data_IF_502681248045
#
_entry.id   IF_502681248045
#
_cell.length_a   1.000
_cell.length_b   1.000
_cell.length_c   1.000
_cell.angle_alpha   90.00
_cell.angle_beta   90.00
_cell.angle_gamma   90.00
#
_symmetry.space_group_name_H-M   'P 1'
#
loop_
_entity.id
_entity.type
_entity.pdbx_description
1 polymer ?
2 water ?
#
# COMPACT_ATOMS: atom_id res chain seq x y z
N UNK A 2 -9.71 -25.47 -14.19
CA UNK A 2 -8.69 -24.40 -14.34
C UNK A 2 -8.25 -23.86 -12.98
N UNK A 3 -8.66 -24.48 -11.88
CA UNK A 3 -8.13 -24.17 -10.57
C UNK A 3 -6.61 -24.28 -10.53
N UNK A 4 -6.05 -25.32 -11.13
CA UNK A 4 -4.60 -25.48 -11.13
C UNK A 4 -3.88 -24.33 -11.81
N UNK A 5 -4.46 -23.91 -12.93
CA UNK A 5 -3.97 -22.75 -13.66
C UNK A 5 -4.08 -21.49 -12.84
N UNK A 6 -5.21 -21.29 -12.18
CA UNK A 6 -5.38 -20.10 -11.38
C UNK A 6 -4.37 -20.08 -10.28
N UNK A 7 -4.14 -21.21 -9.66
CA UNK A 7 -3.11 -21.28 -8.60
C UNK A 7 -1.72 -20.91 -9.11
N UNK A 8 -1.36 -21.41 -10.27
CA UNK A 8 -0.05 -21.05 -10.85
C UNK A 8 0.01 -19.56 -11.17
N UNK A 9 -1.07 -18.97 -11.66
CA UNK A 9 -1.13 -17.54 -11.91
C UNK A 9 -0.95 -16.72 -10.65
N UNK A 10 -1.53 -17.17 -9.56
CA UNK A 10 -1.37 -16.52 -8.27
C UNK A 10 0.06 -16.53 -7.81
N UNK A 11 0.67 -17.69 -7.86
CA UNK A 11 2.09 -17.75 -7.51
C UNK A 11 2.93 -16.76 -8.31
N UNK A 12 2.75 -16.79 -9.61
CA UNK A 12 3.51 -15.92 -10.48
C UNK A 12 3.20 -14.43 -10.18
N UNK A 13 1.93 -14.07 -10.01
CA UNK A 13 1.55 -12.68 -9.78
C UNK A 13 2.10 -12.15 -8.46
N UNK A 14 1.92 -12.91 -7.39
CA UNK A 14 2.37 -12.43 -6.10
C UNK A 14 3.90 -12.44 -6.10
N UNK A 15 4.56 -13.37 -6.75
CA UNK A 15 6.00 -13.33 -6.80
C UNK A 15 6.49 -12.07 -7.49
N UNK A 16 5.80 -11.61 -8.52
CA UNK A 16 6.19 -10.36 -9.17
C UNK A 16 6.05 -9.22 -8.19
N UNK A 17 5.02 -9.26 -7.38
CA UNK A 17 4.79 -8.16 -6.41
C UNK A 17 5.92 -8.11 -5.42
N UNK A 18 6.38 -9.27 -4.92
CA UNK A 18 7.49 -9.28 -3.98
C UNK A 18 8.78 -8.86 -4.71
N UNK A 19 9.03 -9.38 -5.91
CA UNK A 19 10.31 -9.15 -6.56
C UNK A 19 10.46 -7.68 -6.93
N UNK A 20 9.38 -7.03 -7.27
CA UNK A 20 9.37 -5.63 -7.69
C UNK A 20 9.28 -4.68 -6.50
N UNK A 21 9.07 -5.20 -5.28
CA UNK A 21 9.06 -4.38 -4.10
C UNK A 21 7.72 -3.86 -3.69
N UNK A 22 6.64 -4.26 -4.34
CA UNK A 22 5.35 -3.80 -3.97
C UNK A 22 4.88 -4.33 -2.62
N UNK A 23 5.28 -5.58 -2.31
CA UNK A 23 4.98 -6.23 -1.03
C UNK A 23 6.27 -6.74 -0.42
N UNK A 24 6.32 -6.75 0.90
CA UNK A 24 7.42 -7.30 1.66
C UNK A 24 6.91 -8.29 2.68
N UNK A 25 7.81 -8.73 3.55
CA UNK A 25 7.51 -9.80 4.48
C UNK A 25 6.39 -9.46 5.44
N UNK A 26 6.03 -8.20 5.59
CA UNK A 26 4.95 -7.92 6.50
C UNK A 26 3.62 -8.37 5.86
N UNK A 27 3.56 -8.46 4.53
CA UNK A 27 2.33 -8.99 3.93
C UNK A 27 2.22 -10.47 4.25
N UNK A 28 3.35 -11.18 4.28
CA UNK A 28 3.32 -12.58 4.70
C UNK A 28 2.91 -12.75 6.14
N UNK A 29 3.31 -11.83 7.00
CA UNK A 29 2.83 -11.83 8.40
C UNK A 29 1.31 -11.70 8.56
N UNK A 30 0.66 -10.89 7.72
CA UNK A 30 -0.82 -10.82 7.74
C UNK A 30 -1.38 -12.14 7.37
N UNK A 31 -0.78 -12.79 6.38
CA UNK A 31 -1.23 -14.10 5.95
C UNK A 31 -1.12 -15.15 7.08
N UNK A 32 -0.13 -15.00 7.94
CA UNK A 32 0.07 -15.91 9.03
C UNK A 32 -1.10 -15.89 9.99
N UNK A 33 -1.75 -14.74 10.13
CA UNK A 33 -2.90 -14.58 11.06
C UNK A 33 -4.26 -14.93 10.44
N UNK A 34 -4.20 -15.39 9.19
CA UNK A 34 -5.41 -15.82 8.46
C UNK A 34 -5.39 -17.31 8.23
N UNK A 35 -6.52 -17.94 8.49
CA UNK A 35 -6.69 -19.36 8.20
C UNK A 35 -8.14 -19.68 8.02
N UNK A 36 -8.46 -20.96 7.94
CA UNK A 36 -9.82 -21.32 7.56
C UNK A 36 -10.86 -20.80 8.55
N UNK A 37 -10.45 -20.53 9.76
CA UNK A 37 -11.34 -19.97 10.76
C UNK A 37 -11.51 -18.46 10.66
N UNK A 38 -10.60 -17.80 9.97
CA UNK A 38 -10.75 -16.38 9.68
C UNK A 38 -10.19 -16.13 8.29
N UNK A 39 -10.96 -16.50 7.28
CA UNK A 39 -10.37 -16.62 5.96
C UNK A 39 -10.34 -15.32 5.19
N UNK A 40 -11.02 -14.30 5.72
CA UNK A 40 -11.07 -12.97 5.09
C UNK A 40 -10.30 -11.89 5.84
N UNK A 41 -9.45 -12.27 6.78
CA UNK A 41 -8.70 -11.29 7.53
C UNK A 41 -7.83 -10.36 6.64
N UNK A 42 -7.08 -10.90 5.71
CA UNK A 42 -6.20 -10.08 4.87
C UNK A 42 -7.01 -9.07 4.05
N UNK A 43 -8.07 -9.55 3.43
CA UNK A 43 -8.97 -8.67 2.70
C UNK A 43 -9.45 -7.51 3.60
N UNK A 44 -9.87 -7.85 4.83
CA UNK A 44 -10.41 -6.83 5.71
C UNK A 44 -9.37 -5.78 6.08
N UNK A 45 -8.14 -6.24 6.34
CA UNK A 45 -7.08 -5.35 6.75
C UNK A 45 -6.71 -4.45 5.57
N UNK A 46 -6.54 -5.03 4.39
CA UNK A 46 -6.25 -4.22 3.18
C UNK A 46 -7.36 -3.16 2.95
N UNK A 47 -8.61 -3.58 3.14
CA UNK A 47 -9.75 -2.65 3.00
C UNK A 47 -9.68 -1.50 3.93
N UNK A 48 -9.31 -1.76 5.20
CA UNK A 48 -9.18 -0.67 6.14
C UNK A 48 -8.07 0.32 5.70
N UNK A 49 -6.95 -0.22 5.24
CA UNK A 49 -5.85 0.56 4.71
C UNK A 49 -6.35 1.42 3.53
N UNK A 50 -7.09 0.86 2.59
CA UNK A 50 -7.51 1.67 1.44
C UNK A 50 -8.37 2.84 1.90
N UNK A 51 -9.30 2.56 2.81
CA UNK A 51 -10.17 3.67 3.32
C UNK A 51 -9.37 4.81 4.02
N UNK A 52 -8.43 4.45 4.92
CA UNK A 52 -7.61 5.48 5.60
C UNK A 52 -6.65 6.19 4.66
N UNK A 53 -6.06 5.44 3.73
CA UNK A 53 -5.05 6.01 2.83
C UNK A 53 -5.68 7.04 1.92
N UNK A 54 -6.89 6.83 1.47
CA UNK A 54 -7.49 7.81 0.59
C UNK A 54 -7.85 9.10 1.28
N UNK A 55 -8.24 9.04 2.54
CA UNK A 55 -8.41 10.23 3.35
C UNK A 55 -7.09 10.98 3.51
N UNK A 56 -6.03 10.26 3.86
CA UNK A 56 -4.73 10.87 4.07
C UNK A 56 -4.28 11.58 2.79
N UNK A 57 -4.45 10.91 1.64
CA UNK A 57 -3.93 11.43 0.39
C UNK A 57 -4.69 12.66 -0.05
N UNK A 58 -5.97 12.66 0.18
CA UNK A 58 -6.77 13.83 -0.10
C UNK A 58 -6.34 15.01 0.77
N UNK A 59 -6.16 14.78 2.08
CA UNK A 59 -5.72 15.88 2.91
C UNK A 59 -4.30 16.37 2.53
N UNK A 60 -3.41 15.44 2.16
CA UNK A 60 -2.06 15.78 1.85
C UNK A 60 -1.99 16.58 0.56
N UNK A 61 -2.76 16.23 -0.50
CA UNK A 61 -2.63 16.97 -1.76
C UNK A 61 -3.03 18.41 -1.55
N UNK A 62 -4.12 18.61 -0.82
CA UNK A 62 -4.58 19.96 -0.50
C UNK A 62 -3.53 20.75 0.29
N UNK A 63 -2.92 20.11 1.28
CA UNK A 63 -1.93 20.72 2.10
C UNK A 63 -0.66 21.07 1.36
N UNK A 64 -0.15 20.19 0.49
CA UNK A 64 1.14 20.49 -0.16
C UNK A 64 0.98 21.49 -1.27
N UNK A 65 -0.22 21.65 -1.78
CA UNK A 65 -0.42 22.47 -2.97
C UNK A 65 -0.88 23.86 -2.59
N UNK A 66 -0.51 24.26 -1.41
CA UNK A 66 -0.65 25.63 -0.94
C UNK A 66 0.66 26.44 -1.08
N UNK A 67 0.64 27.76 -1.18
CA UNK A 67 1.84 28.60 -1.40
C UNK A 67 2.83 28.33 -0.28
N UNK A 68 2.32 28.25 0.95
CA UNK A 68 3.13 27.95 2.12
C UNK A 68 2.64 26.65 2.70
N UNK A 69 3.51 25.67 2.78
CA UNK A 69 3.14 24.36 3.33
C UNK A 69 3.33 24.34 4.84
N UNK A 70 2.35 23.82 5.58
CA UNK A 70 2.49 23.54 7.00
C UNK A 70 3.25 22.22 7.12
N UNK A 71 4.58 22.29 7.17
CA UNK A 71 5.42 21.09 7.10
C UNK A 71 5.23 20.17 8.31
N UNK A 72 4.95 20.75 9.46
CA UNK A 72 4.72 19.99 10.67
C UNK A 72 3.49 19.07 10.51
N UNK A 73 2.41 19.64 10.01
CA UNK A 73 1.16 18.89 9.87
C UNK A 73 1.30 17.83 8.77
N UNK A 74 1.92 18.22 7.66
CA UNK A 74 2.16 17.31 6.56
C UNK A 74 3.03 16.16 7.03
N UNK A 75 4.07 16.46 7.77
CA UNK A 75 4.95 15.40 8.20
C UNK A 75 4.22 14.43 9.11
N UNK A 76 3.32 14.91 9.94
CA UNK A 76 2.61 14.01 10.83
C UNK A 76 1.67 13.07 10.02
N UNK A 77 1.02 13.61 9.00
CA UNK A 77 0.11 12.77 8.19
C UNK A 77 0.92 11.76 7.37
N UNK A 78 2.07 12.15 6.82
CA UNK A 78 2.91 11.21 6.10
C UNK A 78 3.42 10.13 6.99
N UNK A 79 3.79 10.53 8.19
CA UNK A 79 4.31 9.56 9.17
C UNK A 79 3.24 8.50 9.49
N UNK A 80 2.00 8.94 9.64
CA UNK A 80 0.89 8.03 9.89
C UNK A 80 0.75 7.04 8.73
N UNK A 81 0.82 7.55 7.49
CA UNK A 81 0.73 6.69 6.29
C UNK A 81 1.92 5.78 6.14
N UNK A 82 3.09 6.22 6.53
CA UNK A 82 4.23 5.33 6.56
C UNK A 82 3.95 4.07 7.41
N UNK A 83 3.39 4.27 8.59
CA UNK A 83 3.14 3.22 9.53
C UNK A 83 2.08 2.25 9.05
N UNK A 84 1.04 2.80 8.49
CA UNK A 84 -0.07 1.97 8.05
C UNK A 84 0.35 1.17 6.81
N UNK A 85 1.01 1.83 5.85
CA UNK A 85 1.49 1.09 4.72
C UNK A 85 2.53 0.04 5.07
N UNK A 86 3.43 0.34 5.98
CA UNK A 86 4.42 -0.61 6.41
C UNK A 86 3.71 -1.82 6.98
N UNK A 87 2.66 -1.58 7.75
CA UNK A 87 2.03 -2.65 8.50
C UNK A 87 1.28 -3.70 7.62
N UNK A 88 0.97 -3.32 6.39
CA UNK A 88 0.37 -4.26 5.44
C UNK A 88 1.37 -4.84 4.47
N UNK A 89 2.62 -4.36 4.56
CA UNK A 89 3.72 -4.77 3.68
C UNK A 89 3.88 -3.99 2.39
N UNK A 90 3.28 -2.82 2.27
CA UNK A 90 3.33 -2.00 1.04
C UNK A 90 4.63 -1.23 1.06
N UNK A 91 5.72 -1.93 0.81
CA UNK A 91 7.06 -1.34 1.05
C UNK A 91 7.42 -0.20 0.17
N UNK A 92 6.99 -0.24 -1.07
CA UNK A 92 7.27 0.93 -1.94
C UNK A 92 6.49 2.19 -1.48
N UNK A 93 5.27 2.02 -0.99
CA UNK A 93 4.56 3.15 -0.42
C UNK A 93 5.31 3.64 0.83
N UNK A 94 5.68 2.72 1.71
CA UNK A 94 6.48 3.09 2.92
C UNK A 94 7.72 3.86 2.56
N UNK A 95 8.46 3.36 1.57
CA UNK A 95 9.75 3.99 1.22
C UNK A 95 9.50 5.36 0.65
N UNK A 96 8.43 5.53 -0.15
CA UNK A 96 8.06 6.87 -0.66
C UNK A 96 7.73 7.83 0.46
N UNK A 97 7.06 7.34 1.50
CA UNK A 97 6.77 8.17 2.66
C UNK A 97 8.05 8.57 3.40
N UNK A 98 9.00 7.65 3.52
CA UNK A 98 10.33 8.00 4.07
C UNK A 98 11.02 9.12 3.31
N UNK A 99 11.02 9.03 2.00
CA UNK A 99 11.58 10.04 1.16
C UNK A 99 10.85 11.40 1.40
N UNK A 100 9.53 11.37 1.49
CA UNK A 100 8.75 12.59 1.67
C UNK A 100 9.05 13.23 3.02
N UNK A 101 9.19 12.40 4.04
CA UNK A 101 9.57 12.98 5.32
C UNK A 101 10.94 13.66 5.28
N UNK A 102 11.88 13.14 4.49
CA UNK A 102 13.15 13.87 4.39
C UNK A 102 12.94 15.26 3.75
N UNK A 103 12.11 15.36 2.71
CA UNK A 103 11.90 16.62 2.06
C UNK A 103 11.07 17.56 2.88
N UNK A 104 10.22 17.01 3.72
CA UNK A 104 9.49 17.79 4.73
C UNK A 104 10.45 18.42 5.71
N UNK A 105 11.45 17.63 6.16
CA UNK A 105 12.38 18.16 7.13
C UNK A 105 13.24 19.29 6.50
N UNK A 106 13.54 19.16 5.21
CA UNK A 106 14.33 20.15 4.49
C UNK A 106 13.49 21.36 4.11
N UNK A 107 12.17 21.18 4.20
CA UNK A 107 11.22 22.26 3.92
C UNK A 107 11.27 22.74 2.46
N UNK A 108 11.33 21.76 1.57
CA UNK A 108 11.49 21.96 0.16
C UNK A 108 10.11 21.78 -0.48
N UNK A 109 9.45 22.87 -0.79
CA UNK A 109 8.07 22.78 -1.32
C UNK A 109 7.98 21.92 -2.54
N UNK A 110 8.80 22.21 -3.56
CA UNK A 110 8.68 21.47 -4.78
C UNK A 110 9.00 20.00 -4.57
N UNK A 111 10.01 19.67 -3.79
CA UNK A 111 10.29 18.27 -3.60
C UNK A 111 9.16 17.57 -2.82
N UNK A 112 8.56 18.26 -1.85
CA UNK A 112 7.36 17.70 -1.22
C UNK A 112 6.24 17.43 -2.21
N UNK A 113 6.02 18.35 -3.16
CA UNK A 113 4.96 18.15 -4.11
C UNK A 113 5.24 16.93 -5.01
N UNK A 114 6.45 16.82 -5.49
CA UNK A 114 6.82 15.72 -6.34
C UNK A 114 6.79 14.39 -5.60
N UNK A 115 7.24 14.44 -4.37
CA UNK A 115 7.24 13.26 -3.49
C UNK A 115 5.82 12.82 -3.25
N UNK A 116 4.90 13.75 -2.97
CA UNK A 116 3.51 13.33 -2.80
C UNK A 116 2.99 12.70 -4.08
N UNK A 117 3.34 13.20 -5.24
CA UNK A 117 2.88 12.66 -6.48
C UNK A 117 3.37 11.19 -6.54
N UNK A 118 4.57 10.93 -6.10
CA UNK A 118 5.05 9.57 -6.14
C UNK A 118 4.38 8.68 -5.10
N UNK A 119 4.17 9.17 -3.87
CA UNK A 119 3.46 8.38 -2.83
C UNK A 119 2.09 7.96 -3.33
N UNK A 120 1.38 8.91 -3.92
CA UNK A 120 0.06 8.64 -4.48
C UNK A 120 0.16 7.59 -5.59
N UNK A 121 1.09 7.76 -6.53
CA UNK A 121 1.25 6.80 -7.59
C UNK A 121 1.54 5.42 -7.06
N UNK A 122 2.44 5.32 -6.08
CA UNK A 122 2.80 4.03 -5.46
C UNK A 122 1.60 3.41 -4.73
N UNK A 123 0.81 4.24 -4.08
CA UNK A 123 -0.39 3.76 -3.43
C UNK A 123 -1.38 3.19 -4.44
N UNK A 124 -1.61 3.88 -5.54
CA UNK A 124 -2.56 3.39 -6.52
C UNK A 124 -2.04 2.11 -7.17
N UNK A 125 -0.73 2.00 -7.42
CA UNK A 125 -0.18 0.79 -8.00
C UNK A 125 -0.46 -0.40 -7.12
N UNK A 126 -0.12 -0.34 -5.85
CA UNK A 126 -0.30 -1.48 -4.99
C UNK A 126 -1.78 -1.74 -4.71
N UNK A 127 -2.62 -0.69 -4.65
CA UNK A 127 -4.05 -0.92 -4.48
C UNK A 127 -4.56 -1.75 -5.64
N UNK A 128 -4.30 -1.32 -6.85
CA UNK A 128 -4.77 -2.03 -8.01
C UNK A 128 -4.25 -3.48 -8.01
N UNK A 129 -2.97 -3.69 -7.73
CA UNK A 129 -2.38 -5.02 -7.80
C UNK A 129 -3.03 -5.89 -6.70
N UNK A 130 -3.24 -5.34 -5.50
CA UNK A 130 -3.89 -6.08 -4.42
C UNK A 130 -5.31 -6.48 -4.78
N UNK A 131 -6.03 -5.58 -5.45
CA UNK A 131 -7.42 -5.93 -5.88
C UNK A 131 -7.37 -7.12 -6.81
N UNK A 132 -6.47 -7.09 -7.77
CA UNK A 132 -6.26 -8.20 -8.71
C UNK A 132 -5.91 -9.51 -7.95
N UNK A 133 -4.95 -9.46 -7.05
CA UNK A 133 -4.56 -10.60 -6.26
C UNK A 133 -5.74 -11.17 -5.47
N UNK A 134 -6.46 -10.28 -4.78
CA UNK A 134 -7.62 -10.69 -3.95
C UNK A 134 -8.78 -11.25 -4.78
N UNK A 135 -8.99 -10.69 -5.97
CA UNK A 135 -9.99 -11.21 -6.89
C UNK A 135 -9.66 -12.63 -7.35
N UNK A 136 -8.37 -12.87 -7.63
CA UNK A 136 -7.89 -14.18 -8.07
C UNK A 136 -8.07 -15.20 -6.92
N UNK A 137 -7.69 -14.81 -5.71
CA UNK A 137 -7.90 -15.65 -4.55
C UNK A 137 -9.38 -16.04 -4.40
N UNK A 138 -10.27 -15.06 -4.52
CA UNK A 138 -11.69 -15.36 -4.39
C UNK A 138 -12.12 -16.38 -5.44
N UNK A 139 -11.58 -16.25 -6.66
CA UNK A 139 -11.91 -17.21 -7.72
C UNK A 139 -11.39 -18.62 -7.43
N UNK A 140 -10.17 -18.71 -6.97
CA UNK A 140 -9.57 -19.99 -6.60
C UNK A 140 -10.44 -20.69 -5.55
N UNK A 141 -10.80 -19.98 -4.49
CA UNK A 141 -11.51 -20.58 -3.39
C UNK A 141 -12.93 -20.93 -3.79
N UNK A 142 -13.59 -20.10 -4.62
CA UNK A 142 -14.93 -20.41 -5.05
C UNK A 142 -14.91 -21.65 -5.88
N UNK A 143 -13.87 -21.88 -6.66
CA UNK A 143 -13.70 -23.04 -7.51
C UNK A 143 -13.25 -24.28 -6.73
N UNK A 144 -13.18 -24.23 -5.40
CA UNK A 144 -12.81 -25.37 -4.61
C UNK A 144 -11.34 -25.56 -4.33
N UNK A 145 -10.50 -24.62 -4.75
CA UNK A 145 -9.09 -24.77 -4.50
C UNK A 145 -8.62 -24.06 -3.26
N UNK A 146 -7.35 -24.22 -2.93
CA UNK A 146 -6.73 -23.54 -1.86
C UNK A 146 -5.71 -22.55 -2.42
N UNK A 147 -5.47 -21.47 -1.71
CA UNK A 147 -4.45 -20.56 -2.13
C UNK A 147 -3.12 -21.20 -1.77
N UNK A 148 -2.19 -21.18 -2.71
CA UNK A 148 -0.89 -21.75 -2.44
C UNK A 148 -0.15 -21.02 -1.34
N UNK A 149 0.90 -21.69 -0.90
CA UNK A 149 1.93 -21.27 0.07
C UNK A 149 1.48 -21.40 1.52
#
# INVERSE_FOLDING_TARGET
MEVGQMRRQWVDYIKSMFMEGFLDGQFLQLQQLQDENNPEFVFEVVSLFFDDSERILKDLSFAVDQQSIDFKKVDAHVHQFKGSSASIGAQRVKNSCVAFRNFCEEQNIDACRRCLQQVKQEYLLVKNKLETLLRLEQQIVAAGGSIPMMELN
#
